data_IF_890043883050
#
_entry.id   IF_890043883050
#
_cell.length_a   1.000
_cell.length_b   1.000
_cell.length_c   1.000
_cell.angle_alpha   90.00
_cell.angle_beta   90.00
_cell.angle_gamma   90.00
#
_symmetry.space_group_name_H-M   'P 1'
#
loop_
_entity.id
_entity.type
_entity.pdbx_description
1 polymer ?
#
# COMPACT_ATOMS: atom_id res chain seq x y z
N UNK A 1 11.49 -11.70 -9.30
CA UNK A 1 11.64 -10.78 -10.82
C UNK A 1 12.84 -10.19 -11.09
N UNK A 2 13.70 -9.48 -9.89
CA UNK A 2 15.14 -9.15 -10.30
C UNK A 2 15.94 -10.22 -10.12
N UNK A 3 15.66 -11.02 -9.57
CA UNK A 3 16.99 -12.90 -9.84
C UNK A 3 16.33 -13.20 -11.06
N UNK A 4 15.56 -13.39 -11.72
CA UNK A 4 15.29 -14.11 -12.59
C UNK A 4 16.06 -12.73 -13.91
N UNK A 5 15.86 -11.55 -13.90
CA UNK A 5 16.53 -10.57 -15.17
C UNK A 5 18.03 -10.54 -14.89
N UNK A 6 18.25 -11.03 -13.14
CA UNK A 6 19.97 -10.21 -13.30
C UNK A 6 20.44 -11.40 -14.33
N UNK A 7 19.92 -13.40 -14.21
CA UNK A 7 20.33 -14.62 -14.61
C UNK A 7 20.13 -14.27 -16.10
N UNK A 8 18.97 -13.59 -16.82
CA UNK A 8 18.18 -13.85 -18.30
C UNK A 8 18.51 -12.10 -19.16
N UNK A 9 18.75 -11.27 -18.51
CA UNK A 9 19.07 -9.64 -19.18
C UNK A 9 19.61 -10.22 -20.10
N UNK A 10 20.65 -10.67 -20.54
CA UNK A 10 21.13 -10.80 -22.12
C UNK A 10 20.15 -10.59 -22.92
N UNK A 11 18.71 -11.59 -23.08
CA UNK A 11 17.99 -11.61 -23.91
C UNK A 11 16.86 -10.71 -23.90
N UNK A 12 16.80 -9.49 -22.83
CA UNK A 12 15.72 -8.59 -22.40
C UNK A 12 16.44 -7.92 -23.71
N UNK A 13 15.12 -7.20 -24.50
CA UNK A 13 14.78 -5.87 -25.22
C UNK A 13 13.35 -5.07 -25.29
N UNK A 14 13.76 -3.91 -24.95
CA UNK A 14 15.22 -2.90 -24.78
C UNK A 14 15.44 -3.48 -23.41
N UNK A 15 16.68 -3.18 -22.79
CA UNK A 15 17.16 -3.13 -21.82
C UNK A 15 16.67 -2.02 -21.25
N UNK A 16 16.40 -3.00 -19.91
CA UNK A 16 15.82 -2.08 -18.40
C UNK A 16 17.16 -1.20 -18.13
N UNK A 17 16.62 0.30 -17.35
CA UNK A 17 17.72 0.92 -16.89
C UNK A 17 17.98 0.86 -15.75
N UNK A 18 16.94 -0.02 -14.78
CA UNK A 18 16.96 -0.45 -13.39
C UNK A 18 16.42 -2.16 -13.45
N UNK A 19 16.14 -2.52 -12.12
CA UNK A 19 15.97 -3.50 -12.00
C UNK A 19 14.39 -3.75 -11.83
N UNK A 20 13.77 -5.05 -12.15
CA UNK A 20 11.98 -4.65 -12.71
C UNK A 20 11.33 -4.40 -11.20
N UNK A 21 12.32 -4.56 -9.88
CA UNK A 21 11.51 -3.93 -8.19
C UNK A 21 11.39 -2.54 -8.34
N UNK A 22 12.29 -1.67 -9.16
CA UNK A 22 12.63 -0.34 -9.06
C UNK A 22 11.94 0.47 -9.74
N UNK A 23 11.38 -0.59 -10.91
CA UNK A 23 9.97 -0.01 -12.02
C UNK A 23 8.78 -0.10 -10.84
N UNK A 24 8.44 -1.44 -9.95
CA UNK A 24 7.43 -1.58 -9.75
C UNK A 24 7.52 -0.51 -8.40
N UNK A 25 8.58 0.03 -7.96
CA UNK A 25 8.37 0.55 -6.83
C UNK A 25 8.01 2.14 -7.20
N UNK A 26 8.05 3.04 -8.35
CA UNK A 26 8.10 3.78 -9.14
C UNK A 26 6.31 4.14 -9.66
N UNK A 27 6.27 2.67 -10.13
CA UNK A 27 4.87 3.23 -10.99
C UNK A 27 3.73 1.81 -10.90
N UNK A 28 4.18 0.63 -9.73
CA UNK A 28 3.35 0.12 -9.35
C UNK A 28 2.75 0.66 -8.29
N UNK A 29 1.34 -0.50 -8.39
CA UNK A 29 0.49 -0.27 -6.49
C UNK A 29 -0.64 -1.53 -6.70
N UNK A 30 -0.42 -1.89 -5.72
CA UNK A 30 -1.55 -2.97 -5.30
C UNK A 30 -2.65 -2.72 -4.07
N UNK A 31 -4.08 -2.72 -4.43
CA UNK A 31 -5.18 -2.87 -3.45
C UNK A 31 -4.89 -3.93 -2.70
N UNK A 32 -6.04 -4.30 -1.26
CA UNK A 32 -6.29 -5.20 -0.70
C UNK A 32 -6.66 -4.78 0.52
N UNK A 33 -8.03 -5.62 0.70
CA UNK A 33 -8.51 -5.24 1.77
C UNK A 33 -8.36 -5.77 3.37
N UNK A 34 -8.01 -7.67 3.13
CA UNK A 34 -7.42 -7.81 4.72
C UNK A 34 -6.42 -9.00 3.96
N UNK A 35 -4.69 -8.54 3.75
CA UNK A 35 -4.02 -9.26 3.89
C UNK A 35 -2.66 -9.31 4.60
N UNK A 36 -2.36 -9.82 5.39
CA UNK A 36 -1.32 -10.13 6.64
C UNK A 36 -0.04 -10.17 5.89
N UNK A 37 -0.41 -10.95 5.03
CA UNK A 37 1.29 -11.68 4.38
C UNK A 37 1.64 -10.18 3.36
N UNK A 38 1.11 -9.56 2.55
CA UNK A 38 1.05 -8.72 1.82
C UNK A 38 1.97 -7.44 2.72
N UNK A 39 1.02 -7.41 3.60
CA UNK A 39 2.05 -6.43 5.09
C UNK A 39 2.89 -6.51 5.13
N UNK A 40 2.91 -7.90 5.75
CA UNK A 40 4.36 -8.22 6.22
C UNK A 40 5.57 -8.09 4.88
N UNK A 41 5.51 -8.34 3.55
CA UNK A 41 5.92 -7.93 2.46
C UNK A 41 6.24 -6.85 2.27
N UNK A 42 5.54 -5.88 2.57
CA UNK A 42 5.55 -4.81 2.72
C UNK A 42 6.50 -4.24 3.59
N UNK A 43 6.66 -4.32 4.57
CA UNK A 43 7.46 -4.16 6.03
C UNK A 43 8.89 -4.65 5.07
N UNK A 44 8.97 -5.74 4.75
CA UNK A 44 10.18 -6.48 5.06
C UNK A 44 10.83 -5.37 3.42
N UNK A 45 10.02 -4.97 2.17
CA UNK A 45 10.53 -4.68 1.76
C UNK A 45 10.76 -3.16 1.08
N UNK A 46 10.03 -2.16 2.54
CA UNK A 46 9.66 -0.75 2.35
C UNK A 46 8.74 -0.93 1.08
N UNK A 47 7.92 -1.28 0.90
CA UNK A 47 6.66 -1.03 0.06
C UNK A 47 5.51 0.11 0.49
N UNK A 48 5.28 0.60 1.63
CA UNK A 48 4.26 1.56 1.85
C UNK A 48 3.85 2.28 1.22
N UNK A 49 4.43 2.99 0.13
CA UNK A 49 3.82 4.28 -1.25
C UNK A 49 3.41 3.21 -1.93
N UNK A 50 2.92 1.98 -1.73
CA UNK A 50 2.65 0.72 -3.00
C UNK A 50 1.46 0.18 -2.69
N UNK A 51 0.97 -0.12 -1.67
CA UNK A 51 -0.34 -0.51 -1.24
C UNK A 51 -0.74 0.59 -0.65
N UNK A 52 -2.64 0.12 -1.37
CA UNK A 52 -3.65 0.40 -1.12
C UNK A 52 -4.43 -0.18 -0.58
N UNK A 53 -5.30 0.42 0.93
CA UNK A 53 -6.42 -0.36 1.79
C UNK A 53 -7.58 -0.27 0.22
N UNK A 54 -8.76 -0.89 0.64
CA UNK A 54 -10.19 -0.63 -0.29
C UNK A 54 -11.08 -1.74 0.32
N UNK A 55 -12.57 -1.46 1.22
CA UNK A 55 -13.27 -2.60 1.93
C UNK A 55 -13.72 -3.34 0.54
N UNK A 56 -13.74 -3.18 -0.65
CA UNK A 56 -13.95 -3.89 -1.62
C UNK A 56 -15.97 -3.75 -1.49
N UNK A 57 -16.32 -2.99 -1.49
CA UNK A 57 -17.82 -2.81 -1.59
C UNK A 57 -18.40 -2.96 -2.59
N UNK A 58 -19.46 -3.60 -3.32
CA UNK A 58 -20.40 -4.22 -2.50
C UNK A 58 -19.92 -5.59 -2.83
N UNK A 59 -18.57 -6.38 -3.00
CA UNK A 59 -18.74 -7.24 -3.32
C UNK A 59 -18.70 -7.88 -1.29
N UNK A 60 -19.45 -9.38 -1.56
CA UNK A 60 -19.93 -10.35 -0.68
C UNK A 60 -18.60 -10.79 0.15
N UNK A 61 -17.50 -10.83 -0.22
CA UNK A 61 -15.75 -10.78 0.68
C UNK A 61 -15.46 -9.59 1.15
N UNK A 62 -16.14 -8.56 0.65
CA UNK A 62 -15.69 -7.50 1.06
C UNK A 62 -15.98 -7.00 2.36
N UNK A 63 -14.84 -5.89 3.14
CA UNK A 63 -14.94 -5.75 4.75
C UNK A 63 -15.82 -4.89 4.91
N UNK A 64 -17.11 -4.62 4.69
CA UNK A 64 -18.16 -3.40 4.69
C UNK A 64 -19.06 -4.36 5.22
N UNK A 65 -19.88 -3.90 6.33
CA UNK A 65 -19.93 -2.74 7.32
C UNK A 65 -18.75 -2.89 8.43
N UNK A 66 -18.29 -3.59 8.33
CA UNK A 66 -17.43 -3.93 9.47
C UNK A 66 -15.68 -3.41 9.40
N UNK A 67 -15.66 -2.59 8.51
CA UNK A 67 -14.33 -2.11 7.67
C UNK A 67 -13.30 -1.70 8.71
N UNK A 68 -13.42 -0.73 9.71
CA UNK A 68 -13.37 -0.45 10.68
C UNK A 68 -12.41 -1.38 11.85
N UNK A 69 -13.05 -2.65 12.27
CA UNK A 69 -12.56 -3.75 12.53
C UNK A 69 -11.58 -4.29 12.17
N UNK A 70 -11.53 -4.82 10.94
CA UNK A 70 -10.85 -5.37 9.73
C UNK A 70 -9.57 -4.09 9.61
N UNK A 71 -9.45 -3.19 9.47
CA UNK A 71 -8.31 -2.10 9.79
C UNK A 71 -7.66 -2.60 11.07
N UNK A 72 -8.00 -2.52 12.06
CA UNK A 72 -7.71 -2.77 13.77
C UNK A 72 -7.09 -3.81 13.61
N UNK A 73 -7.93 -5.12 13.03
CA UNK A 73 -7.39 -6.11 12.99
C UNK A 73 -6.16 -6.56 12.13
N UNK A 74 -5.62 -5.66 11.20
CA UNK A 74 -4.57 -5.98 10.52
C UNK A 74 -3.79 -5.29 10.58
N UNK A 75 -4.39 -3.81 10.56
CA UNK A 75 -3.22 -2.61 10.72
C UNK A 75 -3.26 -2.22 11.91
N UNK A 76 -3.91 -2.55 13.22
CA UNK A 76 -3.08 -1.44 14.75
C UNK A 76 -2.11 -2.05 15.57
N UNK A 77 -1.58 -2.75 14.76
CA UNK A 77 0.23 -2.65 15.23
C UNK A 77 1.58 -1.49 14.68
N UNK A 78 0.47 -1.37 13.20
CA UNK A 78 1.33 -0.28 12.54
C UNK A 78 2.01 0.75 12.90
N UNK A 79 2.56 1.88 12.66
CA UNK A 79 2.76 3.27 12.77
C UNK A 79 2.08 3.78 12.34
N UNK A 80 1.53 5.32 13.00
CA UNK A 80 0.11 5.98 11.95
C UNK A 80 0.62 6.51 10.68
N UNK A 81 2.01 6.30 10.46
CA UNK A 81 2.40 6.82 8.89
C UNK A 81 2.17 6.02 8.08
N UNK A 82 2.65 4.70 7.92
CA UNK A 82 2.37 3.60 7.06
C UNK A 82 0.86 3.16 7.11
N UNK A 83 -0.01 3.89 8.02
CA UNK A 83 -1.27 2.82 8.37
C UNK A 83 -1.69 4.30 7.37
N UNK A 84 -1.31 5.52 7.54
CA UNK A 84 -2.12 6.25 6.80
C UNK A 84 -1.69 6.91 5.53
N UNK A 85 -0.44 6.46 5.18
CA UNK A 85 -0.50 5.79 3.63
C UNK A 85 -1.17 4.54 2.69
N UNK A 86 -1.12 4.14 3.54
CA UNK A 86 -1.92 2.59 2.92
C UNK A 86 -3.43 3.22 2.99
N UNK A 87 -4.24 3.57 4.02
CA UNK A 87 -5.54 4.29 4.24
C UNK A 87 -5.70 5.39 2.99
N UNK A 88 -5.16 5.93 3.19
CA UNK A 88 -5.48 7.36 1.92
C UNK A 88 -4.44 8.09 1.26
N UNK A 89 -3.45 8.09 2.08
CA UNK A 89 -2.21 9.36 1.64
C UNK A 89 -1.80 8.31 -0.03
N UNK A 90 -1.82 7.29 -0.38
CA UNK A 90 -1.41 6.30 -1.29
C UNK A 90 -2.29 6.84 -2.42
N UNK A 91 -3.34 6.89 -2.74
CA UNK A 91 -4.79 7.00 -2.96
C UNK A 91 -4.50 8.15 -3.42
N UNK A 92 -4.67 9.27 -2.59
CA UNK A 92 -4.45 10.90 -2.99
C UNK A 92 -3.44 10.75 -4.07
N UNK A 93 -2.35 10.80 -3.76
CA UNK A 93 -1.11 10.23 -4.48
C UNK A 93 -1.35 9.90 -5.84
N UNK A 94 -1.78 8.70 -5.89
CA UNK A 94 -1.42 8.05 -7.46
C UNK A 94 -2.64 8.14 -8.12
N UNK A 95 -4.49 8.70 -7.42
CA UNK A 95 -5.19 9.23 -8.43
C UNK A 95 -5.16 11.01 -8.59
N UNK A 96 -3.88 11.27 -8.07
CA UNK A 96 -4.04 13.14 -8.20
C UNK A 96 -5.57 13.33 -7.25
N UNK A 97 -5.55 12.94 -6.32
CA UNK A 97 -6.82 13.81 -5.35
C UNK A 97 -6.94 15.01 -5.05
N UNK A 98 -7.50 16.55 -5.71
CA UNK A 98 -7.61 17.32 -4.62
C UNK A 98 -8.09 17.39 -3.38
N UNK A 99 -7.68 16.56 -1.80
CA UNK A 99 -8.34 16.86 -1.17
C UNK A 99 -7.45 17.42 -0.12
N UNK A 100 -7.90 17.65 0.92
CA UNK A 100 -7.30 18.54 2.17
C UNK A 100 -6.09 17.23 2.51
N UNK A 101 -5.09 17.60 2.79
CA UNK A 101 -3.96 16.80 3.78
C UNK A 101 -5.06 16.63 5.34
N UNK A 102 -4.93 15.31 5.69
CA UNK A 102 -5.56 14.82 7.06
C UNK A 102 -5.40 15.27 7.86
N UNK A 103 -6.86 16.26 8.92
CA UNK A 103 -6.70 17.36 9.59
C UNK A 103 -5.24 16.31 11.39
N UNK A 104 -4.13 16.82 11.27
CA UNK A 104 -3.79 16.37 12.61
C UNK A 104 -4.27 16.12 13.52
N UNK A 105 -5.07 15.18 14.21
CA UNK A 105 -5.96 14.82 14.96
C UNK A 105 -4.94 15.35 16.39
N UNK A 106 -4.93 16.67 16.81
CA UNK A 106 -3.94 16.82 17.80
C UNK A 106 -4.95 16.15 19.13
N UNK A 107 -3.57 15.62 19.79
CA UNK A 107 -3.82 14.76 20.55
C UNK A 107 -5.27 15.15 21.77
N UNK A 108 -5.96 14.78 21.65
CA UNK A 108 -7.47 14.66 22.30
C UNK A 108 -6.67 15.14 23.67
N UNK A 109 -7.12 16.52 24.17
CA UNK A 109 -7.31 16.78 25.31
C UNK A 109 -8.54 15.46 25.91
N UNK A 110 -7.72 14.71 27.23
CA UNK A 110 -8.25 13.68 27.64
C UNK A 110 -9.20 14.71 29.01
N UNK A 111 -10.63 15.00 28.52
CA UNK A 111 -11.22 14.95 30.00
C UNK A 111 -11.88 14.01 30.56
#
# INVERSE_FOLDING_TARGET
>A
MDEAYKKHHFWVRPKLQGLPSDYFRSNGAASFQEDEAGLLLAEKYDLWDNFLWANDYPHHEGSWPHSAAAVERTMGHMNDEQRAKILGLNAKRIFNFNLPDYPNRQAGTKN
#
